data_IF_904376937219
#
_entry.id   IF_904376937219
#
_cell.length_a   1.000
_cell.length_b   1.000
_cell.length_c   1.000
_cell.angle_alpha   90.00
_cell.angle_beta   90.00
_cell.angle_gamma   90.00
#
_symmetry.space_group_name_H-M   'P 1'
#
loop_
_entity.id
_entity.type
_entity.pdbx_description
1 polymer ?
#
# COMPACT_ATOMS: atom_id res chain seq x y z
N UNK A 1 0.61 -8.07 -4.55
CA UNK A 1 -0.30 -7.78 -3.85
C UNK A 1 -1.63 -7.15 -4.19
N UNK A 2 -2.70 -7.57 -3.67
CA UNK A 2 -4.05 -7.14 -3.94
C UNK A 2 -3.95 -5.83 -3.25
N UNK A 3 -5.15 -5.06 -3.49
CA UNK A 3 -5.84 -3.88 -2.46
C UNK A 3 -7.31 -4.42 -2.41
N UNK A 4 -7.98 -3.99 -1.39
CA UNK A 4 -9.29 -4.43 -0.74
C UNK A 4 -9.58 -3.43 -0.71
N UNK A 5 -11.68 -3.19 -0.71
CA UNK A 5 -11.98 -2.09 -0.13
C UNK A 5 -12.10 -1.92 1.34
N UNK A 6 -11.72 -1.15 2.02
CA UNK A 6 -12.41 -0.98 3.31
C UNK A 6 -13.78 -1.38 3.70
N UNK A 7 -14.99 -1.65 2.49
CA UNK A 7 -16.16 -1.43 3.03
C UNK A 7 -16.35 -3.58 2.56
N UNK A 8 -15.45 -3.63 1.74
CA UNK A 8 -15.65 -5.08 1.50
C UNK A 8 -16.52 -6.09 0.16
N UNK A 9 -17.22 -4.81 -0.01
CA UNK A 9 -17.81 -4.77 -1.39
C UNK A 9 -17.65 -4.64 -3.17
N UNK A 10 -16.11 -3.96 -2.99
CA UNK A 10 -15.76 -3.69 -4.18
C UNK A 10 -14.80 -5.01 -4.45
N UNK A 11 -14.54 -5.72 -5.51
CA UNK A 11 -13.83 -6.56 -6.27
C UNK A 11 -11.71 -6.27 -5.26
N UNK A 12 -11.20 -7.05 -5.07
CA UNK A 12 -10.00 -6.95 -5.37
C UNK A 12 -9.00 -6.43 -6.28
N UNK A 13 -8.54 -5.62 -6.41
CA UNK A 13 -7.96 -4.42 -7.54
C UNK A 13 -5.92 -4.65 -7.52
N UNK A 14 -5.17 -4.61 -8.22
CA UNK A 14 -3.95 -3.98 -8.23
C UNK A 14 -3.56 -3.03 -7.49
N UNK A 15 -2.44 -2.42 -7.41
CA UNK A 15 -1.45 -1.01 -6.97
C UNK A 15 -2.22 -0.14 -8.03
N UNK A 16 -2.07 -0.53 -9.33
CA UNK A 16 -1.90 0.60 -10.43
C UNK A 16 -3.36 0.86 -10.71
N UNK A 17 -4.42 0.14 -10.06
CA UNK A 17 -5.66 0.41 -10.53
C UNK A 17 -6.46 0.72 -9.19
N UNK A 18 -5.98 0.43 -8.03
CA UNK A 18 -6.43 1.40 -7.01
C UNK A 18 -6.14 3.17 -7.41
N UNK A 19 -4.63 2.86 -7.94
CA UNK A 19 -4.30 4.48 -8.13
C UNK A 19 -5.27 5.16 -8.99
N UNK A 20 -5.38 4.78 -10.14
CA UNK A 20 -6.24 4.73 -11.54
C UNK A 20 -7.76 5.61 -11.17
N UNK A 21 -8.47 4.38 -10.22
CA UNK A 21 -9.55 4.57 -9.96
C UNK A 21 -10.28 5.28 -8.28
N UNK A 22 -8.82 5.70 -8.34
CA UNK A 22 -9.04 6.51 -6.58
C UNK A 22 -9.78 5.70 -5.49
N UNK A 23 -11.07 6.09 -5.34
CA UNK A 23 -12.13 5.58 -4.76
C UNK A 23 -12.45 4.22 -5.11
N UNK A 24 -12.84 3.48 -3.97
CA UNK A 24 -13.49 2.06 -4.67
C UNK A 24 -15.02 2.56 -5.11
N UNK A 25 -15.33 2.06 -5.99
CA UNK A 25 -17.20 1.73 -6.10
C UNK A 25 -18.00 1.39 -4.85
N UNK A 26 -17.73 1.04 -3.59
CA UNK A 26 -18.38 0.40 -2.81
C UNK A 26 -18.56 2.04 -2.17
N UNK A 27 -17.78 3.12 -1.92
CA UNK A 27 -17.56 4.30 -1.54
C UNK A 27 -16.25 3.90 -0.55
N UNK A 28 -16.14 3.35 -0.40
CA UNK A 28 -14.78 2.62 0.39
C UNK A 28 -13.66 3.25 0.00
N UNK A 29 -12.29 3.09 0.60
CA UNK A 29 -11.18 3.22 0.59
C UNK A 29 -10.31 2.28 0.32
N UNK A 30 -9.17 2.13 -1.17
CA UNK A 30 -8.46 1.41 -1.04
C UNK A 30 -7.78 0.69 0.24
N UNK A 31 -7.35 -0.18 0.64
CA UNK A 31 -5.53 -0.85 1.26
C UNK A 31 -5.59 -2.20 0.94
N UNK A 32 -3.72 -2.68 1.13
CA UNK A 32 -3.50 -3.36 0.57
C UNK A 32 -3.97 -4.49 1.65
N UNK A 33 -4.34 -5.27 1.30
CA UNK A 33 -4.57 -7.00 1.59
C UNK A 33 -3.70 -7.78 2.85
N UNK A 34 -2.46 -7.03 3.05
CA UNK A 34 -1.62 -7.57 4.05
C UNK A 34 -1.20 -6.15 4.25
N UNK A 35 -0.44 -5.49 5.33
CA UNK A 35 0.58 -5.08 5.48
C UNK A 35 2.01 -5.98 5.48
N UNK A 36 3.46 -4.81 4.89
CA UNK A 36 4.22 -5.50 4.92
C UNK A 36 5.17 -5.01 6.21
N UNK A 37 5.78 -7.00 6.71
CA UNK A 37 6.51 -6.43 7.62
C UNK A 37 7.62 -5.69 7.74
N UNK A 38 7.92 -4.89 8.47
CA UNK A 38 9.51 -3.80 8.05
C UNK A 38 9.94 -3.78 9.39
N UNK A 39 9.35 -4.74 10.29
CA UNK A 39 10.53 -5.09 11.58
C UNK A 39 12.14 -5.51 11.73
N UNK A 40 12.48 -6.01 10.77
CA UNK A 40 13.68 -6.17 10.04
C UNK A 40 14.63 -5.03 9.58
N UNK A 41 13.83 -3.95 9.33
CA UNK A 41 14.07 -3.18 7.88
C UNK A 41 14.58 -1.78 9.04
N UNK A 42 13.55 -1.42 9.69
CA UNK A 42 13.83 -0.89 10.63
C UNK A 42 15.07 0.14 10.99
N UNK A 43 16.13 -0.85 11.63
CA UNK A 43 17.84 -0.30 11.60
C UNK A 43 18.25 0.16 10.13
N UNK A 44 18.48 -1.14 9.33
CA UNK A 44 18.64 -0.74 8.03
C UNK A 44 18.38 0.05 7.19
N UNK A 45 17.58 1.41 7.84
CA UNK A 45 16.73 1.93 7.51
C UNK A 45 16.96 3.62 8.17
N UNK A 46 17.66 3.53 9.06
CA UNK A 46 17.93 4.65 9.99
C UNK A 46 18.41 5.97 9.50
N UNK A 47 19.50 5.72 8.76
CA UNK A 47 20.70 6.60 8.05
C UNK A 47 19.93 7.17 6.62
N UNK A 48 19.73 6.48 6.33
CA UNK A 48 18.49 6.51 4.60
C UNK A 48 18.92 7.77 4.20
N UNK A 49 19.34 8.75 3.23
CA UNK A 49 18.83 9.95 2.44
C UNK A 49 16.68 9.55 2.70
N UNK A 50 16.40 10.43 2.31
CA UNK A 50 15.04 10.44 2.32
C UNK A 50 14.31 10.13 0.91
N UNK A 51 15.17 10.55 -0.19
CA UNK A 51 14.89 9.35 -1.46
C UNK A 51 14.67 8.11 -1.54
N UNK A 52 16.30 7.57 -0.88
CA UNK A 52 16.67 6.08 -0.95
C UNK A 52 15.69 5.33 0.68
N UNK A 53 15.31 6.23 1.46
CA UNK A 53 14.25 5.88 2.37
C UNK A 53 12.70 4.95 1.20
N UNK A 54 12.49 6.17 0.63
CA UNK A 54 11.37 6.54 -0.40
C UNK A 54 11.36 4.87 -1.01
N UNK A 55 12.30 4.53 -2.18
CA UNK A 55 12.51 3.72 -2.95
C UNK A 55 12.80 2.15 -1.87
N UNK A 56 13.11 2.21 -1.00
CA UNK A 56 13.03 0.67 -0.91
C UNK A 56 11.99 0.63 0.41
N UNK A 57 10.97 2.16 0.85
CA UNK A 57 10.20 1.27 1.42
C UNK A 57 8.38 1.20 0.25
N UNK A 58 8.88 1.38 -0.86
CA UNK A 58 7.87 1.26 -1.84
C UNK A 58 8.15 -0.25 -2.82
#
# INVERSE_FOLDING_TARGET
>A
MQYVSTRGESPPVSFTEAVALGLAPDGGLYLPESLPDLSSRVTEWEGLPYPDLCYYFL
#
